data_IF_119531106448
#
_entry.id   IF_119531106448
#
_cell.length_a   1.000
_cell.length_b   1.000
_cell.length_c   1.000
_cell.angle_alpha   90.00
_cell.angle_beta   90.00
_cell.angle_gamma   90.00
#
_symmetry.space_group_name_H-M   'P 1'
#
loop_
_entity.id
_entity.type
_entity.pdbx_description
1 polymer ?
#
# COMPACT_ATOMS: atom_id res chain seq x y z
N UNK A 1 -15.65 10.90 8.42
CA UNK A 1 -14.48 10.56 8.81
C UNK A 1 -13.52 10.46 10.24
N UNK A 2 -13.62 9.23 10.60
CA UNK A 2 -13.19 8.89 12.06
C UNK A 2 -11.96 7.86 11.66
N UNK A 3 -10.54 8.59 11.74
CA UNK A 3 -9.37 7.46 12.29
C UNK A 3 -9.93 7.00 13.59
N UNK A 4 -10.29 5.60 13.56
CA UNK A 4 -10.59 4.90 14.35
C UNK A 4 -8.72 4.63 15.25
N UNK A 5 -8.25 5.97 15.42
CA UNK A 5 -6.79 5.82 16.97
C UNK A 5 -7.93 5.87 18.26
N UNK A 6 -9.48 6.52 18.22
CA UNK A 6 -9.93 7.08 19.18
C UNK A 6 -10.15 5.89 20.67
N UNK A 7 -10.06 4.79 20.05
CA UNK A 7 -10.79 4.20 21.26
C UNK A 7 -9.84 3.75 22.48
N UNK A 8 -8.88 4.25 22.42
CA UNK A 8 -7.72 4.17 23.41
C UNK A 8 -7.61 5.98 23.98
N UNK A 9 -7.84 6.79 22.83
CA UNK A 9 -7.59 8.16 23.32
C UNK A 9 -8.95 8.47 24.33
N UNK A 10 -10.20 8.23 23.72
CA UNK A 10 -11.28 8.74 24.62
C UNK A 10 -11.64 7.87 26.09
N UNK A 11 -10.75 7.03 26.36
CA UNK A 11 -10.32 6.55 27.55
C UNK A 11 -9.64 7.52 28.50
N UNK A 12 -8.54 7.93 27.77
CA UNK A 12 -7.18 8.94 28.32
C UNK A 12 -7.92 10.12 28.31
N UNK A 13 -8.99 10.59 27.65
CA UNK A 13 -9.27 12.19 27.38
C UNK A 13 -10.23 12.48 28.57
N UNK A 14 -9.80 13.46 30.01
CA UNK A 14 -10.82 13.70 31.09
C UNK A 14 -11.99 14.10 30.53
N UNK A 15 -12.32 14.65 29.30
CA UNK A 15 -13.42 15.75 28.62
C UNK A 15 -13.54 15.70 27.86
N UNK A 16 -14.51 15.28 26.78
CA UNK A 16 -14.61 15.56 25.18
C UNK A 16 -15.74 15.96 25.18
N UNK A 17 -15.77 16.43 23.73
CA UNK A 17 -16.98 16.83 22.76
C UNK A 17 -17.61 15.32 21.87
N UNK A 18 -18.78 15.48 21.91
CA UNK A 18 -19.67 14.38 20.55
C UNK A 18 -20.23 15.09 19.63
N UNK A 19 -19.68 15.06 18.27
CA UNK A 19 -20.67 15.87 17.22
C UNK A 19 -21.27 14.25 16.45
N UNK A 20 -22.58 14.40 16.08
CA UNK A 20 -24.11 13.72 16.21
C UNK A 20 -24.19 14.18 14.53
N UNK A 21 -23.63 14.07 13.36
CA UNK A 21 -23.89 13.92 12.18
C UNK A 21 -24.71 13.32 11.48
N UNK A 22 -26.05 14.01 11.22
CA UNK A 22 -26.88 13.51 10.67
C UNK A 22 -27.27 13.16 9.55
N UNK A 23 -26.25 13.40 8.38
CA UNK A 23 -26.16 13.33 6.96
C UNK A 23 -25.86 11.72 6.65
N UNK A 24 -25.49 11.13 7.42
CA UNK A 24 -25.30 9.78 7.13
C UNK A 24 -26.18 8.92 7.85
N UNK A 25 -26.02 7.50 7.43
CA UNK A 25 -27.45 6.22 8.05
C UNK A 25 -26.49 5.95 9.68
N UNK A 26 -27.15 5.49 10.48
CA UNK A 26 -26.70 4.89 11.53
C UNK A 26 -25.62 4.05 11.41
N UNK A 27 -24.93 3.73 11.60
CA UNK A 27 -23.35 2.55 11.38
C UNK A 27 -23.50 1.17 12.48
N UNK A 28 -24.56 1.82 13.43
CA UNK A 28 -24.48 0.33 14.84
C UNK A 28 -24.06 -0.44 13.94
N UNK A 29 -23.63 -1.54 14.82
CA UNK A 29 -23.11 -2.63 14.59
C UNK A 29 -21.94 -2.91 13.53
N UNK A 30 -21.66 -1.83 13.02
CA UNK A 30 -20.64 -1.64 11.77
C UNK A 30 -19.12 -1.64 12.47
N UNK A 31 -18.68 -1.67 13.91
CA UNK A 31 -17.51 -1.36 14.18
C UNK A 31 -17.38 -2.76 14.71
N UNK A 32 -16.01 -2.77 15.24
CA UNK A 32 -15.45 -3.77 16.22
C UNK A 32 -14.90 -3.27 16.79
N UNK A 33 -15.34 -2.72 17.89
CA UNK A 33 -14.35 -1.61 19.12
C UNK A 33 -13.62 -2.76 20.24
N UNK A 34 -12.31 -2.74 20.15
CA UNK A 34 -11.53 -3.94 20.67
C UNK A 34 -10.84 -2.51 21.82
N UNK A 35 -10.92 -2.73 23.15
CA UNK A 35 -9.87 -2.39 24.47
C UNK A 35 -9.07 -3.57 24.43
N UNK A 36 -7.46 -3.13 24.58
CA UNK A 36 -6.69 -3.92 24.67
C UNK A 36 -6.40 -3.57 26.06
N UNK A 37 -5.84 -4.40 26.89
CA UNK A 37 -4.90 -4.33 28.69
C UNK A 37 -3.55 -4.19 27.83
N UNK A 38 -3.14 -3.56 28.67
CA UNK A 38 -1.65 -2.52 28.67
C UNK A 38 -0.79 -4.03 28.95
N UNK A 39 0.25 -3.36 28.32
CA UNK A 39 1.71 -4.21 28.79
C UNK A 39 2.00 -4.21 30.08
N UNK A 40 2.99 -4.75 30.98
CA UNK A 40 3.02 -6.44 30.26
C UNK A 40 1.97 -7.13 30.43
N UNK A 41 0.68 -7.30 29.81
CA UNK A 41 -0.43 -8.38 31.04
C UNK A 41 -1.29 -8.03 29.18
N UNK A 42 -0.66 -7.49 28.35
CA UNK A 42 -1.61 -7.60 27.10
C UNK A 42 -1.73 -9.01 26.37
N UNK A 43 -3.14 -9.03 26.45
CA UNK A 43 -3.71 -10.45 25.79
C UNK A 43 -3.65 -10.55 24.52
N UNK A 44 -3.55 -11.49 23.55
CA UNK A 44 -3.49 -11.44 22.11
C UNK A 44 -4.77 -11.45 21.26
N UNK A 45 -4.79 -11.05 20.07
CA UNK A 45 -6.16 -10.42 19.82
C UNK A 45 -6.60 -11.96 19.20
N UNK A 46 -8.20 -12.17 19.46
CA UNK A 46 -8.64 -13.61 19.13
C UNK A 46 -9.28 -13.34 17.77
N UNK A 47 -8.34 -13.30 16.87
CA UNK A 47 -8.77 -13.26 15.11
C UNK A 47 -8.14 -13.87 14.65
N UNK A 48 -8.82 -14.61 14.01
CA UNK A 48 -8.56 -15.94 12.83
C UNK A 48 -9.01 -15.72 11.21
N UNK A 49 -9.82 -14.82 11.39
CA UNK A 49 -10.97 -14.55 10.10
C UNK A 49 -11.33 -12.88 10.21
N UNK A 50 -11.64 -12.38 8.70
CA UNK A 50 -11.39 -11.00 8.69
C UNK A 50 -12.80 -10.81 9.52
N UNK A 51 -13.36 -11.68 8.86
CA UNK A 51 -14.97 -11.24 9.65
C UNK A 51 -14.74 -11.70 11.53
N UNK A 52 -14.11 -11.98 12.51
CA UNK A 52 -14.37 -12.18 13.70
C UNK A 52 -14.18 -11.13 14.47
N UNK A 53 -15.67 -11.44 15.41
CA UNK A 53 -16.01 -9.52 16.34
C UNK A 53 -15.19 -10.19 17.83
N UNK A 54 -14.64 -9.41 18.21
CA UNK A 54 -13.67 -9.07 18.89
C UNK A 54 -13.72 -8.45 20.46
N UNK A 55 -14.77 -7.34 20.59
CA UNK A 55 -15.24 -6.19 20.94
C UNK A 55 -16.64 -6.17 20.65
N UNK A 56 -17.00 -4.36 21.22
CA UNK A 56 -18.21 -3.97 21.19
C UNK A 56 -18.57 -3.04 20.24
N UNK A 57 -19.65 -2.73 19.56
CA UNK A 57 -20.26 -1.90 18.47
C UNK A 57 -19.73 -0.75 18.33
N UNK A 58 -19.74 -0.07 20.19
CA UNK A 58 -19.42 1.28 20.23
C UNK A 58 -18.18 1.34 21.33
N UNK A 59 -17.77 2.56 21.56
CA UNK A 59 -16.53 3.21 21.77
C UNK A 59 -17.11 3.18 23.57
N UNK A 60 -16.98 2.60 24.39
CA UNK A 60 -17.46 2.30 25.53
C UNK A 60 -16.73 3.93 26.47
N UNK A 61 -17.63 4.70 27.00
CA UNK A 61 -17.05 6.15 27.65
C UNK A 61 -17.96 6.33 28.95
N UNK A 62 -17.51 6.81 29.81
CA UNK A 62 -18.15 7.62 31.04
C UNK A 62 -19.20 9.11 30.40
N UNK A 63 -20.10 8.93 30.58
CA UNK A 63 -21.37 10.11 30.06
C UNK A 63 -21.23 11.27 30.48
N UNK A 64 -20.48 10.97 31.73
CA UNK A 64 -20.09 12.63 32.83
C UNK A 64 -18.93 13.63 32.49
N UNK A 65 -17.99 12.65 31.52
CA UNK A 65 -16.95 13.25 30.93
C UNK A 65 -17.36 13.64 29.45
N UNK A 66 -18.51 13.78 28.79
CA UNK A 66 -19.07 14.33 28.13
C UNK A 66 -19.37 16.12 28.26
N UNK A 67 -19.07 16.81 27.55
CA UNK A 67 -18.98 18.42 27.85
C UNK A 67 -20.16 18.88 27.01
N UNK A 68 -20.26 18.53 25.94
CA UNK A 68 -21.09 19.12 24.69
C UNK A 68 -21.85 17.80 23.45
N UNK A 69 -22.50 17.96 23.14
CA UNK A 69 -23.48 17.02 22.39
C UNK A 69 -23.70 18.32 21.05
N UNK A 70 -22.56 18.07 19.74
CA UNK A 70 -22.77 18.92 18.56
C UNK A 70 -23.38 17.70 17.64
N UNK A 71 -24.59 18.80 17.19
CA UNK A 71 -25.34 18.34 15.75
C UNK A 71 -24.68 18.37 14.70
N UNK A 72 -24.70 18.40 13.29
CA UNK A 72 -24.22 18.68 12.12
C UNK A 72 -25.17 17.22 10.89
N UNK A 73 -25.29 18.32 9.45
CA UNK A 73 -25.85 17.47 8.73
C UNK A 73 -24.54 17.80 7.12
N UNK A 74 -23.70 17.72 7.26
CA UNK A 74 -22.30 18.10 6.59
C UNK A 74 -22.07 16.77 6.03
N UNK A 75 -21.92 16.27 4.23
CA UNK A 75 -21.60 14.88 4.26
C UNK A 75 -19.83 15.14 4.27
N UNK A 76 -18.94 13.98 4.70
CA UNK A 76 -17.96 13.79 4.48
C UNK A 76 -17.27 14.68 3.35
N UNK A 77 -16.13 15.66 3.12
CA UNK A 77 -15.35 16.36 2.12
C UNK A 77 -14.62 15.70 1.36
N UNK A 78 -14.30 14.99 0.46
CA UNK A 78 -13.31 13.77 -0.28
C UNK A 78 -13.78 14.18 -1.34
N UNK A 79 -12.22 13.75 -2.65
CA UNK A 79 -12.45 14.26 -3.64
C UNK A 79 -12.64 13.21 -4.57
N UNK A 80 -13.39 13.28 -5.91
CA UNK A 80 -13.03 12.27 -7.11
C UNK A 80 -11.87 11.78 -7.19
N UNK A 81 -12.10 9.98 -7.38
CA UNK A 81 -10.33 9.59 -7.75
C UNK A 81 -10.09 9.91 -9.01
N UNK A 82 -8.79 9.25 -9.22
CA UNK A 82 -8.77 9.90 -10.76
C UNK A 82 -9.01 8.80 -11.20
N UNK A 83 -8.90 8.48 -12.90
CA UNK A 83 -9.54 7.46 -13.11
C UNK A 83 -8.47 6.74 -13.93
N UNK A 84 -8.99 4.99 -14.17
CA UNK A 84 -7.54 4.41 -14.56
C UNK A 84 -7.08 4.50 -15.98
N UNK A 85 -5.58 4.26 -16.06
CA UNK A 85 -5.33 4.89 -17.58
C UNK A 85 -4.67 3.46 -17.74
N UNK A 86 -4.37 3.53 -19.45
CA UNK A 86 -3.50 2.23 -19.51
C UNK A 86 -2.49 1.64 -18.75
N UNK A 87 -1.04 2.59 -17.76
CA UNK A 87 -0.21 2.35 -17.30
C UNK A 87 -0.88 1.60 -15.93
N UNK A 88 -1.98 2.18 -15.26
CA UNK A 88 -2.45 1.60 -13.71
C UNK A 88 -2.71 0.15 -14.06
N UNK A 89 -3.59 -0.17 -15.65
CA UNK A 89 -4.11 -1.56 -16.31
C UNK A 89 -2.97 -2.70 -16.51
N UNK A 90 -1.70 -2.02 -16.96
CA UNK A 90 -0.67 -2.91 -16.97
C UNK A 90 -0.20 -3.80 -15.94
N UNK A 91 -0.39 -2.77 -15.22
CA UNK A 91 0.55 -3.16 -13.73
C UNK A 91 0.00 -3.91 -12.90
N UNK A 92 -1.96 -3.59 -12.92
CA UNK A 92 -2.87 -4.65 -12.13
C UNK A 92 -2.81 -5.75 -12.99
N UNK A 93 -2.46 -5.87 -14.33
CA UNK A 93 -2.46 -7.38 -14.94
C UNK A 93 -1.45 -7.70 -14.43
N UNK A 94 -0.11 -7.39 -14.70
CA UNK A 94 1.39 -7.87 -14.34
C UNK A 94 0.98 -8.24 -12.72
N UNK A 95 0.52 -7.60 -11.70
CA UNK A 95 0.27 -8.59 -10.24
C UNK A 95 -0.62 -9.55 -10.77
N UNK A 96 -1.77 -9.56 -11.22
CA UNK A 96 -2.82 -10.77 -11.35
C UNK A 96 -2.28 -11.51 -11.66
N UNK A 97 -1.50 -11.31 -12.73
CA UNK A 97 -0.29 -12.89 -13.69
C UNK A 97 0.16 -13.21 -12.43
N UNK A 98 1.26 -12.25 -11.80
CA UNK A 98 2.14 -12.93 -10.29
C UNK A 98 0.58 -13.83 -9.48
N UNK A 99 -0.28 -13.34 -9.13
CA UNK A 99 -1.10 -14.20 -7.76
C UNK A 99 -1.40 -15.16 -8.82
N UNK A 100 -2.32 -15.04 -10.11
CA UNK A 100 -2.61 -16.49 -10.90
C UNK A 100 -1.10 -17.67 -11.15
N UNK A 101 0.20 -17.07 -10.51
CA UNK A 101 1.57 -17.94 -10.97
C UNK A 101 1.29 -18.69 -9.77
N UNK A 102 1.18 -17.99 -8.73
CA UNK A 102 1.56 -18.15 -7.04
C UNK A 102 0.33 -19.25 -6.90
N UNK A 103 -1.04 -19.39 -7.32
CA UNK A 103 -2.04 -19.95 -7.71
C UNK A 103 -1.70 -21.56 -8.14
N UNK A 104 -1.36 -21.16 -9.54
CA UNK A 104 -0.83 -22.45 -10.19
C UNK A 104 0.18 -23.52 -9.72
N UNK A 105 0.94 -22.69 -8.88
CA UNK A 105 2.12 -23.55 -8.11
C UNK A 105 1.84 -24.25 -6.49
N UNK A 106 0.64 -23.98 -6.07
CA UNK A 106 0.15 -24.49 -4.77
C UNK A 106 0.87 -23.29 -3.75
N UNK A 107 1.08 -21.91 -4.02
CA UNK A 107 1.83 -21.48 -2.94
C UNK A 107 0.79 -20.09 -2.48
N UNK A 108 -0.45 -20.10 -3.33
CA UNK A 108 -1.49 -19.14 -2.74
C UNK A 108 -2.66 -20.58 -2.82
N UNK A 109 -4.04 -20.12 -1.99
CA UNK A 109 -5.25 -20.81 -2.75
C UNK A 109 -6.03 -20.26 -3.42
N UNK A 110 -6.93 -20.77 -4.82
CA UNK A 110 -7.80 -19.99 -5.30
C UNK A 110 -8.59 -19.16 -5.08
N UNK A 111 -8.80 -18.80 -3.39
CA UNK A 111 -9.17 -17.47 -3.16
C UNK A 111 -8.78 -16.63 -2.72
N UNK A 112 -6.98 -16.95 -2.64
CA UNK A 112 -6.14 -16.04 -2.14
C UNK A 112 -5.84 -15.87 -0.94
N UNK A 113 -5.51 -14.80 -0.20
CA UNK A 113 -5.31 -14.22 1.02
C UNK A 113 -6.00 -13.48 1.53
N UNK A 114 -6.45 -12.67 2.64
CA UNK A 114 -7.06 -11.54 2.70
C UNK A 114 -6.20 -10.32 2.28
N UNK A 115 -6.66 -9.41 1.04
CA UNK A 115 -5.93 -8.50 0.33
C UNK A 115 -5.76 -7.12 1.45
N UNK A 116 -4.99 -6.48 1.20
CA UNK A 116 -4.71 -4.58 1.76
C UNK A 116 -4.00 -4.30 0.69
N UNK A 117 -5.02 -3.44 0.29
CA UNK A 117 -4.51 -2.38 -0.86
C UNK A 117 -4.21 -0.85 -0.47
N UNK A 118 -3.11 -0.40 -0.81
CA UNK A 118 -3.29 1.10 -0.09
C UNK A 118 -3.92 2.43 -1.07
N UNK A 119 -3.68 3.40 -0.90
CA UNK A 119 -4.55 4.48 -1.46
C UNK A 119 -4.05 4.69 -3.19
N UNK A 120 -4.90 4.92 -4.41
CA UNK A 120 -4.35 6.00 -5.22
C UNK A 120 -5.08 4.78 -6.19
N UNK A 121 -4.50 5.69 -7.62
CA UNK A 121 -5.04 5.09 -9.18
C UNK A 121 -4.37 3.43 -9.29
N UNK A 122 -3.43 3.25 -8.76
CA UNK A 122 -3.10 2.18 -9.12
C UNK A 122 -3.94 0.86 -7.95
N UNK A 123 -3.90 1.10 -7.18
CA UNK A 123 -4.19 0.11 -6.34
C UNK A 123 -5.74 -0.01 -6.32
N UNK A 124 -6.44 1.42 -7.24
CA UNK A 124 -8.01 1.01 -7.48
C UNK A 124 -7.42 0.26 -8.86
N UNK A 125 -7.11 0.12 -9.57
CA UNK A 125 -6.58 -0.51 -11.07
C UNK A 125 -6.90 -1.98 -10.55
N UNK A 126 -5.85 -2.49 -9.78
CA UNK A 126 -5.63 -3.56 -8.89
C UNK A 126 -6.84 -4.45 -8.63
N UNK A 127 -7.74 -3.29 -7.72
CA UNK A 127 -9.12 -4.30 -7.27
C UNK A 127 -10.24 -4.38 -8.42
N UNK A 128 -10.15 -2.93 -8.94
CA UNK A 128 -11.33 -3.15 -10.18
C UNK A 128 -10.80 -4.55 -11.26
N UNK A 129 -9.55 -4.86 -11.43
CA UNK A 129 -9.04 -6.14 -12.08
C UNK A 129 -9.66 -7.32 -11.52
N UNK A 130 -9.55 -7.50 -10.70
CA UNK A 130 -9.89 -8.35 -9.77
C UNK A 130 -12.03 -8.42 -9.54
N UNK A 131 -12.32 -7.37 -9.68
CA UNK A 131 -14.12 -7.11 -9.58
C UNK A 131 -14.05 -7.70 -10.99
N UNK A 132 -13.51 -7.20 -12.07
CA UNK A 132 -14.02 -7.64 -13.34
C UNK A 132 -14.15 -8.98 -13.90
N UNK A 133 -13.77 -9.98 -12.73
CA UNK A 133 -13.69 -11.27 -13.00
C UNK A 133 -12.98 -11.99 -14.29
N UNK A 134 -12.19 -11.35 -14.93
CA UNK A 134 -10.83 -12.22 -15.78
C UNK A 134 -10.05 -12.70 -15.39
N UNK A 135 -9.80 -12.15 -14.09
CA UNK A 135 -8.73 -12.83 -12.89
C UNK A 135 -9.44 -14.22 -12.41
N UNK A 136 -10.61 -14.43 -12.30
CA UNK A 136 -11.32 -15.87 -11.95
C UNK A 136 -11.06 -15.81 -10.06
N UNK A 137 -10.79 -15.17 -9.80
CA UNK A 137 -10.45 -15.26 -8.66
C UNK A 137 -12.00 -14.75 -7.68
N UNK A 138 -12.82 -15.84 -6.83
CA UNK A 138 -13.41 -15.62 -6.23
C UNK A 138 -13.58 -15.73 -4.32
N UNK A 139 -14.57 -15.61 -3.64
CA UNK A 139 -14.65 -15.84 -2.36
C UNK A 139 -13.40 -15.01 -1.51
N UNK A 140 -13.06 -13.79 -2.45
CA UNK A 140 -12.06 -12.96 -1.72
C UNK A 140 -12.51 -12.48 -0.38
N UNK A 141 -11.37 -11.80 0.63
CA UNK A 141 -11.80 -11.64 1.62
C UNK A 141 -10.45 -10.70 1.78
N UNK A 142 -10.93 -9.10 2.54
CA UNK A 142 -10.40 -7.85 2.59
C UNK A 142 -9.92 -7.75 4.15
N UNK A 143 -8.58 -6.99 4.17
CA UNK A 143 -8.06 -7.15 5.36
C UNK A 143 -6.76 -5.41 4.89
N UNK A 144 -7.98 -4.28 5.17
CA UNK A 144 -6.96 -3.37 4.59
C UNK A 144 -6.87 -2.06 5.60
N UNK A 145 -6.07 -1.10 5.66
CA UNK A 145 -6.50 -0.28 5.97
C UNK A 145 -8.08 1.24 6.24
N UNK A 146 -7.70 1.29 4.57
CA UNK A 146 -8.78 2.10 4.05
C UNK A 146 -9.82 1.59 3.22
N UNK A 147 -10.90 1.31 3.06
CA UNK A 147 -11.61 1.38 1.94
C UNK A 147 -12.02 2.46 0.59
N UNK A 148 -11.38 2.34 -0.26
CA UNK A 148 -11.75 3.25 -1.80
C UNK A 148 -12.97 2.82 -2.58
N UNK A 149 -13.54 3.51 -3.36
CA UNK A 149 -14.46 3.06 -4.18
C UNK A 149 -14.55 1.66 -5.50
N UNK A 150 -13.07 1.57 -5.55
CA UNK A 150 -13.19 0.11 -6.10
C UNK A 150 -13.25 -1.30 -5.75
N UNK A 151 -13.63 -1.25 -4.32
CA UNK A 151 -14.31 -2.32 -3.29
C UNK A 151 -15.41 -1.83 -3.78
N UNK A 152 -16.19 -0.99 -3.81
CA UNK A 152 -17.77 -1.23 -4.30
C UNK A 152 -17.61 -1.94 -5.39
N UNK A 153 -17.17 -1.88 -6.41
CA UNK A 153 -17.09 -2.56 -7.77
C UNK A 153 -16.91 -4.35 -7.68
N UNK A 154 -15.73 -4.49 -6.54
CA UNK A 154 -15.61 -5.31 -5.97
C UNK A 154 -16.47 -6.46 -4.83
N UNK A 155 -17.62 -5.68 -4.21
CA UNK A 155 -18.66 -6.12 -3.41
C UNK A 155 -19.73 -6.37 -4.86
N UNK A 156 -20.35 -5.39 -5.62
CA UNK A 156 -21.07 -5.45 -6.40
C UNK A 156 -20.72 -7.10 -7.47
N UNK A 157 -19.85 -6.92 -8.11
CA UNK A 157 -19.10 -8.36 -8.59
C UNK A 157 -19.66 -9.45 -7.89
N UNK A 158 -19.62 -9.53 -6.52
CA UNK A 158 -19.93 -10.96 -5.58
C UNK A 158 -18.85 -11.92 -5.80
N UNK A 159 -17.42 -11.13 -5.97
CA UNK A 159 -16.34 -12.17 -5.84
C UNK A 159 -15.76 -11.90 -4.47
N UNK A 160 -16.74 -10.93 -3.34
CA UNK A 160 -15.97 -10.18 -2.27
C UNK A 160 -16.70 -11.01 -1.36
N UNK A 161 -16.40 -11.86 -0.20
CA UNK A 161 -16.92 -12.66 0.81
C UNK A 161 -17.42 -11.38 1.88
N UNK A 162 -16.40 -10.80 2.58
CA UNK A 162 -16.22 -9.78 3.47
C UNK A 162 -14.69 -8.97 3.40
N UNK A 163 -15.12 -7.57 3.92
CA UNK A 163 -14.01 -6.98 4.07
C UNK A 163 -13.84 -6.05 5.49
N UNK A 164 -12.50 -6.17 5.91
CA UNK A 164 -12.33 -5.46 7.21
C UNK A 164 -11.34 -4.23 6.91
N UNK A 165 -12.08 -3.11 7.62
CA UNK A 165 -10.97 -1.89 6.98
C UNK A 165 -10.75 -0.88 8.87
N UNK A 166 -9.95 -0.13 8.76
CA UNK A 166 -9.84 1.30 10.03
C UNK A 166 -11.04 2.02 9.46
N UNK A 167 -11.23 2.40 8.54
CA UNK A 167 -11.91 3.89 7.64
C UNK A 167 -12.64 3.52 6.30
N UNK A 168 -13.10 4.24 5.71
CA UNK A 168 -14.17 4.65 3.86
C UNK A 168 -13.87 5.74 3.73
N UNK A 169 -13.09 5.42 2.39
CA UNK A 169 -12.92 7.22 1.88
C UNK A 169 -13.48 6.58 0.79
N UNK A 170 -14.82 7.13 0.47
CA UNK A 170 -15.29 6.96 -0.79
C UNK A 170 -15.12 8.73 -1.69
N UNK A 171 -15.34 8.37 -3.08
CA UNK A 171 -15.85 9.57 -3.55
C UNK A 171 -17.21 9.77 -3.22
N UNK A 172 -17.48 11.68 -3.57
CA UNK A 172 -18.98 11.71 -3.04
C UNK A 172 -20.24 10.64 -3.81
N UNK A 173 -19.89 10.25 -5.28
CA UNK A 173 -20.77 9.41 -5.83
C UNK A 173 -20.68 7.95 -5.17
N UNK A 174 -19.03 7.63 -4.62
CA UNK A 174 -19.05 6.33 -4.12
C UNK A 174 -19.83 6.12 -2.75
N UNK A 175 -19.72 7.58 -1.90
CA UNK A 175 -20.65 7.29 -0.57
C UNK A 175 -22.28 7.07 -1.32
N UNK A 176 -22.40 8.36 -2.51
CA UNK A 176 -23.66 7.96 -2.40
C UNK A 176 -24.39 6.60 -2.69
N UNK A 177 -23.88 5.86 -3.86
CA UNK A 177 -23.80 4.46 -4.15
C UNK A 177 -24.13 3.52 -2.86
N UNK A 178 -22.71 4.08 -1.53
CA UNK A 178 -22.63 3.26 -0.31
C UNK A 178 -23.70 3.20 -0.13
N UNK A 179 -24.27 4.42 0.26
CA UNK A 179 -25.76 4.67 0.91
C UNK A 179 -26.97 4.08 0.76
N UNK A 180 -27.11 4.43 -0.99
CA UNK A 180 -28.30 3.87 -1.32
C UNK A 180 -28.62 2.24 -1.50
N UNK A 181 -27.41 1.63 -1.18
CA UNK A 181 -27.18 0.40 -1.35
C UNK A 181 -26.59 -0.32 0.14
N UNK A 182 -26.80 0.30 1.40
CA UNK A 182 -26.22 -0.13 2.59
C UNK A 182 -26.46 -1.20 3.07
N UNK A 183 -28.05 -2.04 3.15
CA UNK A 183 -27.94 -2.96 3.27
C UNK A 183 -27.84 -4.25 2.47
N UNK A 184 -26.67 -3.90 1.12
CA UNK A 184 -25.91 -4.80 0.89
C UNK A 184 -24.70 -4.84 1.06
N UNK A 185 -24.55 -3.77 2.06
CA UNK A 185 -23.16 -4.03 2.06
C UNK A 185 -22.28 -4.11 3.58
N UNK A 186 -23.41 -3.10 4.49
CA UNK A 186 -23.45 -3.42 5.60
C UNK A 186 -22.79 -4.99 6.19
N UNK A 187 -23.86 -6.21 5.86
CA UNK A 187 -23.54 -7.66 6.59
C UNK A 187 -21.96 -8.17 5.55
N UNK A 188 -21.44 -7.36 5.12
CA UNK A 188 -20.49 -7.69 4.75
C UNK A 188 -18.66 -6.52 4.79
N UNK A 189 -19.12 -6.12 5.89
CA UNK A 189 -18.28 -5.05 5.91
C UNK A 189 -17.85 -5.22 7.79
N UNK A 190 -16.80 -4.62 7.89
CA UNK A 190 -16.46 -4.56 9.82
C UNK A 190 -15.44 -3.22 9.83
N UNK A 191 -15.77 -2.56 10.45
CA UNK A 191 -14.35 -1.36 10.64
C UNK A 191 -14.12 -1.34 12.21
N UNK A 192 -12.66 -1.48 11.87
CA UNK A 192 -12.09 -1.43 13.39
C UNK A 192 -10.83 -0.80 13.64
N UNK A 193 -10.55 -0.48 14.75
CA UNK A 193 -9.55 0.63 14.98
C UNK A 193 -8.22 0.28 14.16
N UNK A 194 -7.44 1.27 14.33
CA UNK A 194 -6.41 1.11 13.16
C UNK A 194 -4.95 0.01 14.18
N UNK A 195 -5.42 0.43 15.18
CA UNK A 195 -4.61 -0.24 16.42
C UNK A 195 -4.58 -2.23 15.85
N UNK A 196 -5.83 -2.30 15.51
CA UNK A 196 -6.35 -3.94 15.54
C UNK A 196 -6.00 -4.10 13.57
N UNK A 197 -6.25 -3.10 13.31
CA UNK A 197 -6.79 -3.59 11.57
C UNK A 197 -4.77 -3.40 11.02
N UNK A 198 -4.14 -2.93 11.24
CA UNK A 198 -3.04 -2.38 11.39
C UNK A 198 -1.92 -3.22 12.40
N UNK A 199 -2.28 -4.14 13.27
CA UNK A 199 -1.79 -5.26 14.14
C UNK A 199 -0.89 -5.90 13.34
N UNK A 200 0.75 -6.21 13.29
CA UNK A 200 1.25 -7.38 12.91
C UNK A 200 0.88 -8.39 13.13
N UNK A 201 0.42 -8.53 14.38
CA UNK A 201 -0.05 -10.32 14.59
C UNK A 201 -1.12 -10.63 14.07
N UNK A 202 -1.52 -9.48 13.60
CA UNK A 202 -3.17 -10.47 13.25
C UNK A 202 -2.91 -10.30 11.64
N UNK A 203 -2.18 -9.32 11.12
CA UNK A 203 -1.69 -9.35 9.46
C UNK A 203 -0.61 -10.68 9.43
N UNK A 204 -0.23 -10.99 10.23
CA UNK A 204 1.37 -11.76 10.07
C UNK A 204 0.00 -13.63 10.14
N UNK A 205 -0.80 -13.29 11.14
CA UNK A 205 -1.31 -14.48 11.45
C UNK A 205 -2.60 -15.17 10.28
N UNK A 206 -3.22 -13.99 9.33
CA UNK A 206 -4.28 -14.06 8.44
C UNK A 206 -3.08 -14.21 7.29
N UNK A 207 -2.40 -14.08 7.38
CA UNK A 207 -1.30 -14.43 5.78
C UNK A 207 -1.99 -13.13 4.43
N UNK A 208 -2.12 -11.93 5.41
CA UNK A 208 -2.75 -10.87 4.34
C UNK A 208 -1.32 -10.37 3.36
N UNK A 209 -1.73 -10.44 1.83
CA UNK A 209 -1.02 -10.06 0.48
C UNK A 209 -1.08 -8.90 1.09
N UNK A 210 0.24 -7.83 1.43
CA UNK A 210 0.10 -6.64 1.12
C UNK A 210 0.53 -5.90 -0.13
N UNK A 211 -0.14 -4.55 -0.83
CA UNK A 211 -0.06 -4.25 -1.92
C UNK A 211 0.34 -2.58 -1.77
N UNK A 212 0.99 -2.23 -2.26
CA UNK A 212 1.99 -0.47 -1.77
C UNK A 212 2.17 0.07 -2.71
N UNK A 213 2.22 1.55 -3.21
CA UNK A 213 2.86 2.26 -4.21
C UNK A 213 4.18 3.08 -3.10
N UNK A 214 5.07 2.98 -4.22
CA UNK A 214 6.21 3.94 -3.03
C UNK A 214 6.62 4.94 -4.38
N UNK A 215 6.77 6.25 -3.80
CA UNK A 215 7.12 7.25 -4.55
C UNK A 215 8.88 6.23 -5.66
N UNK A 216 9.73 5.61 -5.48
CA UNK A 216 10.72 4.89 -5.87
C UNK A 216 11.18 3.75 -5.18
N UNK A 217 11.54 2.91 -6.22
CA UNK A 217 12.14 1.46 -5.50
C UNK A 217 13.27 1.61 -6.22
N UNK A 218 14.19 1.09 -5.54
CA UNK A 218 15.85 0.96 -6.16
C UNK A 218 16.30 -0.27 -6.41
N UNK A 219 17.21 -0.53 -7.36
CA UNK A 219 17.84 -1.79 -7.67
C UNK A 219 17.93 -2.67 -6.68
N UNK A 220 18.10 -2.77 -5.63
CA UNK A 220 18.19 -3.68 -4.59
C UNK A 220 17.03 -4.07 -3.70
N UNK A 221 15.63 -3.26 -4.14
CA UNK A 221 14.17 -3.72 -3.41
C UNK A 221 14.31 -2.91 -2.02
N UNK A 222 15.07 -1.70 -1.91
CA UNK A 222 14.83 -0.84 -1.17
C UNK A 222 13.23 0.15 -1.58
N UNK A 223 12.56 0.65 -0.63
CA UNK A 223 11.24 1.25 -1.35
C UNK A 223 11.61 3.08 -0.55
N UNK A 224 11.58 4.42 -0.88
CA UNK A 224 10.88 4.86 -0.35
C UNK A 224 9.26 5.41 -0.60
N UNK A 225 8.53 5.99 0.06
CA UNK A 225 7.28 6.33 0.04
C UNK A 225 6.51 7.18 0.66
N UNK A 226 7.56 8.32 1.07
CA UNK A 226 7.51 9.42 1.70
C UNK A 226 8.02 10.66 1.17
N UNK A 227 9.04 10.63 0.64
CA UNK A 227 10.32 11.76 0.68
C UNK A 227 10.86 11.66 -0.70
N UNK A 228 10.20 12.77 -1.85
CA UNK A 228 10.87 13.14 -2.79
C UNK A 228 12.12 13.69 -2.29
N UNK A 229 12.95 12.96 -3.53
CA UNK A 229 14.32 14.15 -3.13
C UNK A 229 15.31 13.51 -1.65
N UNK A 230 14.24 12.69 -1.12
CA UNK A 230 15.11 12.62 0.32
C UNK A 230 14.78 13.15 1.03
N UNK A 231 13.89 14.33 0.93
CA UNK A 231 13.69 15.21 2.07
C UNK A 231 11.93 16.25 1.89
N UNK A 232 11.69 16.22 0.43
CA UNK A 232 9.96 16.61 0.35
C UNK A 232 8.91 15.41 0.66
N UNK A 233 8.55 15.89 2.09
CA UNK A 233 7.25 14.74 2.35
C UNK A 233 6.19 14.48 1.49
N UNK A 234 5.33 13.43 0.83
CA UNK A 234 4.33 13.86 0.30
C UNK A 234 3.24 14.04 1.33
N UNK A 235 2.54 12.08 1.97
CA UNK A 235 1.66 12.30 3.20
C UNK A 235 2.23 12.03 4.07
N UNK A 236 3.10 10.77 4.15
CA UNK A 236 3.35 9.81 5.35
C UNK A 236 3.54 8.20 5.01
N UNK A 237 3.95 7.80 5.96
CA UNK A 237 4.46 6.04 5.90
C UNK A 237 2.92 5.53 5.75
N UNK A 238 2.23 5.91 6.58
CA UNK A 238 1.10 5.26 7.14
C UNK A 238 1.43 3.94 7.45
N UNK A 239 -0.24 3.13 7.58
CA UNK A 239 0.00 1.35 7.44
C UNK A 239 1.29 0.50 6.24
N UNK A 240 1.97 1.50 5.61
CA UNK A 240 2.66 0.64 4.82
C UNK A 240 3.63 -0.20 5.21
N UNK A 241 4.15 -0.06 6.52
CA UNK A 241 5.41 -0.76 7.06
C UNK A 241 4.93 -1.65 8.25
N UNK A 242 3.79 -1.57 8.85
CA UNK A 242 3.15 -2.80 9.23
C UNK A 242 2.36 -4.00 8.68
N UNK A 243 2.02 -3.69 7.01
CA UNK A 243 1.31 -4.57 6.29
C UNK A 243 3.01 -5.39 5.62
N UNK A 244 3.66 -4.44 4.86
CA UNK A 244 4.95 -5.38 4.12
C UNK A 244 5.84 -5.71 4.83
N UNK A 245 5.87 -5.16 6.57
CA UNK A 245 6.69 -6.37 7.36
C UNK A 245 6.16 -7.52 8.10
N UNK A 246 5.07 -7.44 7.76
CA UNK A 246 3.71 -8.57 8.42
C UNK A 246 3.11 -9.74 7.68
N UNK A 247 2.96 -9.34 6.18
CA UNK A 247 2.13 -9.97 5.17
C UNK A 247 3.27 -11.36 4.72
N UNK A 248 2.42 -12.09 4.36
CA UNK A 248 2.34 -12.77 3.23
C UNK A 248 3.14 -13.07 1.92
N UNK A 249 2.93 -11.94 1.11
CA UNK A 249 3.32 -11.28 0.15
C UNK A 249 3.39 -9.77 0.44
N UNK A 250 4.26 -9.47 0.19
CA UNK A 250 5.12 -7.63 0.15
C UNK A 250 4.87 -7.44 -0.87
N UNK A 251 4.01 -6.36 -1.45
CA UNK A 251 4.38 -6.01 -2.83
C UNK A 251 4.47 -4.74 -3.07
N UNK A 252 5.34 -4.08 -3.76
CA UNK A 252 5.51 -2.39 -4.10
C UNK A 252 5.11 -2.29 -5.99
N UNK A 253 3.88 -1.96 -6.00
CA UNK A 253 3.72 -1.32 -7.50
C UNK A 253 3.66 0.09 -7.66
N UNK A 254 4.57 0.45 -8.51
CA UNK A 254 4.36 1.94 -9.47
C UNK A 254 4.85 2.01 -10.68
N UNK A 255 4.57 3.41 -11.54
CA UNK A 255 4.87 2.96 -13.11
C UNK A 255 6.23 2.93 -13.04
N UNK A 256 6.71 2.32 -14.09
CA UNK A 256 8.38 2.55 -14.11
C UNK A 256 9.01 4.24 -14.37
N UNK A 257 8.36 5.01 -14.73
CA UNK A 257 8.29 6.16 -15.09
C UNK A 257 7.67 6.86 -14.67
N UNK A 258 7.58 8.76 -14.35
CA UNK A 258 7.04 9.91 -14.58
C UNK A 258 7.25 10.72 -14.91
N UNK A 259 6.14 11.69 -15.69
CA UNK A 259 6.89 12.76 -16.46
C UNK A 259 7.27 13.82 -15.20
N UNK A 260 8.32 14.40 -16.24
CA UNK A 260 8.48 15.69 -15.90
C UNK A 260 8.35 16.76 -16.47
N UNK A 261 8.70 18.25 -15.87
CA UNK A 261 8.14 19.34 -16.76
C UNK A 261 8.79 19.42 -18.07
N UNK A 262 9.61 18.75 -18.71
CA UNK A 262 10.39 18.24 -19.95
C UNK A 262 10.57 17.75 -20.03
N UNK A 263 10.41 16.40 -19.65
CA UNK A 263 10.73 14.93 -20.25
C UNK A 263 9.48 13.92 -20.00
N UNK A 264 8.16 13.36 -20.89
CA UNK A 264 7.79 12.68 -20.99
C UNK A 264 8.05 11.21 -19.68
N UNK A 265 9.02 10.62 -19.79
CA UNK A 265 9.45 9.80 -19.03
C UNK A 265 10.81 10.23 -17.99
N UNK A 266 10.55 11.65 -18.04
CA UNK A 266 11.92 12.15 -17.28
C UNK A 266 11.95 11.76 -15.49
N UNK A 267 11.14 11.10 -15.32
CA UNK A 267 11.93 10.61 -13.75
C UNK A 267 11.86 9.00 -14.10
N UNK A 268 12.70 8.71 -13.86
CA UNK A 268 12.66 6.80 -13.06
C UNK A 268 11.82 7.00 -11.85
N UNK A 269 11.20 6.16 -11.88
CA UNK A 269 11.01 5.22 -10.63
C UNK A 269 11.57 3.59 -10.18
N UNK A 270 12.83 3.24 -11.16
CA UNK A 270 13.13 2.41 -10.54
C UNK A 270 14.66 3.34 -10.46
N UNK A 271 15.24 3.17 -9.36
CA UNK A 271 16.80 3.91 -9.40
C UNK A 271 17.88 3.00 -8.60
N UNK A 272 19.33 3.61 -8.85
CA UNK A 272 20.34 3.00 -8.28
C UNK A 272 20.15 2.77 -6.66
N UNK A 273 19.56 3.95 -6.08
CA UNK A 273 19.53 4.11 -4.67
C UNK A 273 18.45 5.09 -4.54
N UNK A 274 17.86 4.42 -3.26
CA UNK A 274 16.36 5.60 -3.12
C UNK A 274 17.24 6.70 -2.47
N UNK A 275 16.51 7.64 -2.35
CA UNK A 275 17.33 8.75 -1.82
C UNK A 275 16.39 9.23 -0.04
N UNK A 276 15.69 8.21 0.20
CA UNK A 276 14.49 7.87 1.57
C UNK A 276 14.52 6.55 1.27
N UNK A 277 15.18 5.89 2.70
CA UNK A 277 14.53 4.53 2.58
C UNK A 277 13.23 4.32 4.08
N UNK A 278 11.84 4.14 3.36
CA UNK A 278 11.19 3.88 4.16
C UNK A 278 10.58 2.25 4.56
N UNK A 279 11.04 1.47 3.61
CA UNK A 279 10.87 -0.53 3.54
C UNK A 279 12.52 -0.93 2.24
N UNK A 280 13.05 -1.56 3.88
CA UNK A 280 14.35 -2.24 3.83
C UNK A 280 14.02 -3.01 2.35
N UNK A 281 15.11 -3.79 1.53
CA UNK A 281 14.93 -4.78 0.98
C UNK A 281 14.74 -6.37 1.77
N UNK A 282 14.72 -6.02 2.84
CA UNK A 282 14.23 -7.32 3.43
C UNK A 282 12.43 -7.28 3.94
N UNK A 283 11.89 -6.05 3.54
CA UNK A 283 10.35 -6.16 3.17
C UNK A 283 9.91 -6.08 1.81
N UNK A 284 10.25 -6.55 0.89
CA UNK A 284 9.78 -6.64 0.05
C UNK A 284 9.75 -8.23 -0.65
N UNK A 285 8.83 -8.80 -1.66
CA UNK A 285 9.31 -9.69 -2.13
C UNK A 285 8.86 -9.54 -3.17
N UNK A 286 8.04 -8.79 -3.60
CA UNK A 286 7.82 -8.30 -4.79
C UNK A 286 7.52 -6.68 -5.68
N UNK A 287 8.52 -6.81 -6.66
CA UNK A 287 8.01 -4.96 -7.62
C UNK A 287 7.80 -5.10 -8.67
N UNK A 288 6.51 -4.77 -8.88
CA UNK A 288 5.89 -4.37 -10.11
C UNK A 288 5.50 -3.05 -11.18
N UNK A 289 5.83 -3.18 -12.30
CA UNK A 289 5.82 -1.84 -12.81
C UNK A 289 4.42 -2.50 -14.51
N UNK A 290 4.51 -1.48 -14.89
CA UNK A 290 3.47 -1.95 -16.42
C UNK A 290 4.80 -2.58 -17.15
N UNK A 291 5.79 -2.25 -16.81
CA UNK A 291 6.88 -3.11 -17.66
C UNK A 291 6.65 -4.82 -17.31
N UNK A 292 6.49 -5.12 -16.18
CA UNK A 292 6.36 -6.28 -15.63
C UNK A 292 6.55 -6.52 -14.51
N UNK A 293 6.81 -7.79 -13.69
CA UNK A 293 7.40 -7.85 -12.04
C UNK A 293 8.25 -9.01 -12.12
N UNK A 294 9.25 -8.57 -10.91
CA UNK A 294 10.41 -8.97 -10.20
C UNK A 294 9.97 -9.15 -9.33
N UNK A 295 10.01 -10.86 -8.79
CA UNK A 295 9.78 -11.43 -8.16
C UNK A 295 11.40 -11.67 -7.36
N UNK A 296 12.11 -11.27 -6.47
CA UNK A 296 12.83 -10.88 -5.39
C UNK A 296 13.00 -12.16 -4.16
N UNK A 297 12.09 -12.61 -3.73
CA UNK A 297 12.32 -14.03 -2.39
C UNK A 297 13.30 -14.83 -3.15
N UNK A 298 14.26 -14.85 -2.01
CA UNK A 298 15.40 -15.66 -1.77
C UNK A 298 16.82 -15.29 -3.10
N UNK A 299 16.71 -13.70 -3.64
CA UNK A 299 17.96 -13.76 -4.10
C UNK A 299 18.64 -12.59 -3.13
N UNK A 300 19.38 -13.31 -3.72
CA UNK A 300 21.11 -11.83 -3.14
C UNK A 300 20.84 -10.57 -3.98
N UNK A 301 21.11 -9.37 -2.94
CA UNK A 301 21.04 -8.11 -3.50
C UNK A 301 21.89 -7.74 -5.51
N UNK A 302 22.71 -8.50 -5.69
CA UNK A 302 23.29 -8.41 -6.40
C UNK A 302 22.26 -9.30 -8.22
N UNK A 303 21.60 -10.67 -7.56
CA UNK A 303 20.30 -11.10 -7.95
C UNK A 303 19.31 -10.40 -8.46
N UNK A 304 18.69 -9.64 -7.49
CA UNK A 304 17.61 -8.40 -7.15
C UNK A 304 17.94 -7.21 -8.23
N UNK A 305 19.34 -6.80 -8.34
CA UNK A 305 19.25 -5.93 -9.35
C UNK A 305 19.25 -6.13 -10.75
N UNK A 306 19.68 -7.61 -10.59
CA UNK A 306 19.52 -7.68 -12.52
C UNK A 306 18.17 -7.99 -12.61
N UNK A 307 17.35 -8.73 -11.95
CA UNK A 307 15.79 -8.91 -12.31
C UNK A 307 15.04 -7.86 -12.08
N UNK A 308 15.50 -6.83 -11.16
CA UNK A 308 14.99 -4.97 -11.17
C UNK A 308 14.84 -4.50 -12.59
N UNK A 309 16.08 -4.31 -12.67
CA UNK A 309 16.69 -3.78 -13.91
C UNK A 309 15.65 -4.30 -15.25
N UNK A 310 15.83 -5.61 -15.06
CA UNK A 310 15.52 -6.28 -16.48
C UNK A 310 14.11 -6.30 -16.65
N UNK A 311 12.97 -6.00 -15.45
CA UNK A 311 11.43 -6.71 -15.63
C UNK A 311 11.24 -5.37 -15.03
N UNK A 312 11.31 -4.38 -14.72
CA UNK A 312 10.71 -3.40 -13.93
C UNK A 312 10.68 -2.07 -14.37
N UNK A 313 12.23 -1.70 -14.74
CA UNK A 313 13.41 -0.50 -15.13
C UNK A 313 12.22 -0.17 -16.81
N UNK A 314 12.12 1.04 -17.12
CA UNK A 314 11.41 1.51 -18.22
C UNK A 314 12.58 1.26 -19.36
N UNK A 315 12.47 0.91 -20.71
CA UNK A 315 13.31 0.47 -21.97
C UNK A 315 14.31 2.25 -21.61
N UNK A 316 14.04 3.27 -21.37
CA UNK A 316 14.71 4.45 -21.49
C UNK A 316 16.05 4.25 -20.49
N UNK A 317 15.73 3.68 -19.42
CA UNK A 317 16.72 3.93 -17.95
C UNK A 317 17.33 2.39 -17.99
N UNK A 318 16.72 1.05 -18.69
CA UNK A 318 17.29 0.44 -18.18
C UNK A 318 19.03 -0.01 -18.78
N UNK A 319 19.98 1.09 -19.60
CA UNK A 319 20.81 1.09 -20.37
C UNK A 319 21.58 1.73 -18.97
N UNK A 320 21.19 2.82 -18.73
CA UNK A 320 21.81 3.90 -17.25
C UNK A 320 21.91 3.18 -16.29
N UNK A 321 21.05 2.28 -15.93
CA UNK A 321 20.99 1.30 -15.09
C UNK A 321 21.61 0.10 -14.56
N UNK A 322 22.07 -0.48 -15.83
CA UNK A 322 23.13 -1.15 -16.41
C UNK A 322 24.35 -1.23 -16.01
N UNK A 323 24.68 0.20 -16.70
CA UNK A 323 25.98 0.84 -16.59
C UNK A 323 26.16 1.01 -15.33
N UNK A 324 25.10 1.52 -14.45
CA UNK A 324 25.64 1.45 -13.18
C UNK A 324 26.11 0.03 -12.53
N UNK A 325 25.33 -0.70 -12.60
CA UNK A 325 24.95 -1.59 -11.67
C UNK A 325 26.40 -2.96 -11.65
N UNK A 326 26.59 -2.53 -13.77
CA UNK A 326 27.97 -3.03 -14.52
C UNK A 326 29.44 -2.72 -13.33
N UNK A 327 29.57 -1.36 -13.16
CA UNK A 327 30.44 -0.35 -13.24
C UNK A 327 30.62 -0.97 -11.24
N UNK A 328 29.56 -0.65 -10.43
CA UNK A 328 29.43 -0.64 -9.03
C UNK A 328 30.17 -2.02 -8.84
N UNK A 329 29.49 -3.19 -9.41
CA UNK A 329 29.84 -4.58 -9.44
C UNK A 329 31.30 -4.87 -9.62
N UNK A 330 31.69 -4.35 -10.80
CA UNK A 330 33.05 -4.68 -11.23
C UNK A 330 34.09 -3.75 -9.72
N UNK A 331 33.48 -3.08 -9.58
CA UNK A 331 34.73 -1.85 -8.27
C UNK A 331 34.78 -2.48 -7.22
N UNK A 332 33.71 -3.19 -6.84
CA UNK A 332 33.47 -3.56 -5.90
C UNK A 332 33.77 -5.15 -5.14
N UNK A 333 33.49 -5.94 -6.48
CA UNK A 333 33.81 -6.86 -6.12
C UNK A 333 35.70 -7.16 -6.52
N UNK A 334 36.31 -6.23 -6.67
CA UNK A 334 37.70 -6.02 -7.14
C UNK A 334 38.40 -6.04 -5.68
N UNK A 335 37.32 -5.08 -5.04
CA UNK A 335 38.01 -4.52 -3.35
C UNK A 335 37.73 -5.63 -2.46
N UNK A 336 36.77 -6.66 -2.81
CA UNK A 336 36.26 -7.98 -1.64
C UNK A 336 35.20 -7.45 -0.99
N UNK A 337 34.29 -6.58 -2.12
CA UNK A 337 33.35 -5.51 -0.63
C UNK A 337 32.29 -5.64 -1.96
N UNK A 338 31.66 -6.78 -2.37
CA UNK A 338 30.80 -6.98 -3.39
C UNK A 338 29.49 -7.34 -3.25
N UNK A 339 28.74 -7.32 -1.69
CA UNK A 339 27.44 -8.10 -1.54
C UNK A 339 26.71 -7.07 -2.15
N UNK A 340 26.28 -5.38 -1.73
CA UNK A 340 25.63 -4.85 -2.25
C UNK A 340 26.30 -3.64 -3.09
N UNK A 341 26.51 -3.88 -4.45
CA UNK A 341 27.67 -3.03 -5.33
C UNK A 341 27.11 -1.39 -5.05
N UNK A 342 27.62 -0.46 -4.97
CA UNK A 342 27.15 0.97 -4.91
C UNK A 342 28.49 1.64 -5.38
N UNK A 343 28.70 2.23 -6.43
CA UNK A 343 29.40 4.11 -6.73
C UNK A 343 28.71 5.20 -5.90
N UNK A 344 29.40 4.75 -4.73
CA UNK A 344 28.57 6.14 -3.64
C UNK A 344 28.04 7.08 -4.30
N UNK A 345 29.30 7.98 -4.30
CA UNK A 345 29.29 9.59 -4.80
C UNK A 345 28.29 9.36 -6.16
N UNK A 346 27.97 8.18 -6.91
CA UNK A 346 27.25 8.69 -8.32
C UNK A 346 25.83 8.06 -7.96
N UNK A 347 25.60 7.50 -6.48
CA UNK A 347 23.84 6.80 -6.47
C UNK A 347 23.28 7.86 -6.83
N UNK A 348 23.15 9.01 -6.58
CA UNK A 348 22.15 9.79 -6.94
C UNK A 348 22.24 11.13 -7.79
N UNK A 349 23.10 10.47 -9.17
CA UNK A 349 23.20 11.48 -10.15
C UNK A 349 22.11 11.51 -10.56
N UNK A 350 20.88 10.32 -11.04
CA UNK A 350 19.71 10.81 -11.27
C UNK A 350 18.99 11.92 -11.36
N UNK A 351 19.11 11.79 -9.67
CA UNK A 351 18.21 12.72 -8.85
C UNK A 351 18.61 14.40 -9.16
N UNK A 352 20.16 14.10 -9.26
CA UNK A 352 21.08 15.72 -9.21
C UNK A 352 20.75 16.03 -10.87
N UNK A 353 20.76 15.61 -11.56
CA UNK A 353 20.45 15.80 -13.27
C UNK A 353 18.80 15.77 -13.29
N UNK A 354 18.07 15.34 -12.55
CA UNK A 354 16.34 15.74 -12.82
C UNK A 354 16.68 17.35 -12.08
N UNK A 355 17.14 18.04 -10.94
CA UNK A 355 17.47 19.18 -10.57
C UNK A 355 17.73 20.10 -11.38
N UNK A 356 18.83 19.76 -11.78
CA UNK A 356 19.72 20.89 -13.02
C UNK A 356 19.10 20.87 -14.23
N UNK A 357 18.60 19.60 -14.95
CA UNK A 357 18.05 19.34 -15.80
C UNK A 357 17.04 18.90 -16.61
N UNK A 358 15.92 18.61 -15.76
CA UNK A 358 14.56 18.46 -15.25
C UNK A 358 14.37 17.02 -15.62
N UNK A 359 15.31 16.20 -16.20
CA UNK A 359 14.57 14.92 -16.23
C UNK A 359 16.44 13.88 -15.49
N UNK A 360 15.83 12.49 -15.23
CA UNK A 360 17.11 11.53 -14.72
C UNK A 360 17.91 11.10 -15.86
N UNK A 361 17.39 11.19 -17.12
CA UNK A 361 18.35 10.63 -18.11
C UNK A 361 19.67 11.12 -18.23
N UNK A 362 20.38 10.01 -18.15
CA UNK A 362 22.01 10.85 -18.48
C UNK A 362 22.88 10.32 -19.52
N UNK A 363 23.05 10.84 -20.26
CA UNK A 363 24.29 10.59 -21.02
C UNK A 363 25.25 9.62 -21.13
N UNK A 364 25.93 10.26 -19.77
CA UNK A 364 26.91 8.75 -19.22
C UNK A 364 26.65 9.50 -17.80
N UNK A 365 27.24 8.06 -17.32
CA UNK A 365 27.75 8.69 -15.96
C UNK A 365 29.25 9.50 -15.72
N UNK A 366 29.30 10.09 -14.71
CA UNK A 366 30.27 10.85 -14.25
C UNK A 366 31.19 9.99 -13.25
N UNK A 367 31.97 9.24 -13.67
CA UNK A 367 32.59 8.30 -12.48
C UNK A 367 33.47 8.97 -11.53
N UNK A 368 34.16 10.08 -11.96
CA UNK A 368 35.58 10.72 -11.66
C UNK A 368 35.08 11.94 -11.18
N UNK A 369 34.44 12.70 -11.89
CA UNK A 369 34.20 13.89 -11.48
C UNK A 369 35.06 14.68 -12.34
#
# INVERSE_FOLDING_TARGET
NARTTESLEACIIDKFNTEVNTAAPSFEGLHDITMTDLPPRRKPYLIMAPEDRIGTPHIPIDPERVVAIIESDYPDQTQPNAPEDDTSRAIASNLIEFLKYEVSKGRLPENLLPLQSGIGNIANAVIGGLASGGANFKNLKVWTEVLQDSFLDLFDSGNLDFATATSIRFSPDGFKRFYDNWENYYPKLLLRSQAVSNSPEVIRRLGVIGMNTPVEVDIYAHANSTCVLGSRMLNGLGGSADFLRSAKYSIMHTPSTRPSKTDPTGVSCIVPMCTHVDQTEHDLDVVVTEQGFADVRGLSPRERARVIIKKCAHPDYVPILEDYFNKAEFECLRKGMGHEPHMLFNSFDMHKHLVDHGTMKLDKWDWYG
#
